data_IF_976989969486
#
_entry.id   IF_976989969486
#
_cell.length_a   1.000
_cell.length_b   1.000
_cell.length_c   1.000
_cell.angle_alpha   90.00
_cell.angle_beta   90.00
_cell.angle_gamma   90.00
#
_symmetry.space_group_name_H-M   'P 1'
#
loop_
_entity.id
_entity.type
_entity.pdbx_description
1 polymer ?
#
# COMPACT_ATOMS: atom_id res chain seq x y z
N UNK A 1 -13.32 26.01 -12.69
CA UNK A 1 -13.12 25.05 -11.22
C UNK A 1 -14.28 25.04 -10.61
N UNK A 2 -15.03 23.71 -10.38
CA UNK A 2 -16.12 24.06 -9.01
C UNK A 2 -16.83 22.95 -9.81
N UNK A 3 -17.18 22.23 -10.48
CA UNK A 3 -18.29 21.37 -10.14
C UNK A 3 -17.37 19.80 -10.08
N UNK A 4 -16.64 19.65 -10.97
CA UNK A 4 -15.26 18.49 -10.72
C UNK A 4 -14.86 17.84 -10.15
N UNK A 5 -14.45 19.13 -9.28
CA UNK A 5 -13.40 18.62 -8.10
C UNK A 5 -14.64 18.60 -6.61
N UNK A 6 -15.45 19.30 -6.87
CA UNK A 6 -16.75 19.13 -6.00
C UNK A 6 -17.45 17.84 -5.66
N UNK A 7 -17.64 17.37 -7.21
CA UNK A 7 -18.05 16.01 -7.18
C UNK A 7 -17.21 14.48 -6.47
N UNK A 8 -15.86 15.11 -7.15
CA UNK A 8 -14.99 14.33 -6.27
C UNK A 8 -15.01 13.99 -4.82
N UNK A 9 -14.62 15.44 -4.00
CA UNK A 9 -14.97 15.48 -2.91
C UNK A 9 -16.45 15.09 -1.87
N UNK A 10 -17.16 15.06 -2.92
CA UNK A 10 -18.64 14.68 -2.29
C UNK A 10 -18.56 13.45 -1.47
N UNK A 11 -19.23 13.67 0.05
CA UNK A 11 -18.94 12.51 1.01
C UNK A 11 -20.80 11.81 0.74
N UNK A 12 -21.59 12.69 0.31
CA UNK A 12 -22.90 12.04 0.27
C UNK A 12 -23.23 11.69 -0.97
N UNK A 13 -23.75 10.19 -1.59
CA UNK A 13 -24.66 10.00 -3.16
C UNK A 13 -23.33 8.57 -3.31
N UNK A 14 -23.99 8.13 -4.39
CA UNK A 14 -23.20 7.37 -4.94
C UNK A 14 -21.43 7.58 -5.38
N UNK A 15 -20.54 7.07 -4.71
CA UNK A 15 -18.95 7.61 -5.15
C UNK A 15 -18.84 7.32 -6.04
N UNK A 16 -19.46 6.46 -6.96
CA UNK A 16 -19.12 5.56 -8.14
C UNK A 16 -19.65 6.59 -8.95
N UNK A 17 -20.81 6.32 -8.36
CA UNK A 17 -21.63 7.96 -10.18
C UNK A 17 -20.99 9.44 -9.79
N UNK A 18 -19.92 9.62 -8.95
CA UNK A 18 -19.64 11.13 -8.62
C UNK A 18 -18.58 10.93 -9.86
N UNK A 19 -17.13 9.72 -9.16
CA UNK A 19 -16.42 9.70 -9.98
C UNK A 19 -16.56 9.68 -11.64
N UNK A 20 -17.15 8.81 -12.14
CA UNK A 20 -17.88 9.68 -13.30
C UNK A 20 -18.31 10.51 -14.11
N UNK A 21 -19.26 10.96 -13.04
CA UNK A 21 -19.21 12.12 -13.44
C UNK A 21 -18.33 13.22 -13.58
N UNK A 22 -17.34 13.56 -12.87
CA UNK A 22 -16.54 13.98 -12.29
C UNK A 22 -15.34 14.08 -14.02
N UNK A 23 -15.20 12.65 -14.22
CA UNK A 23 -14.72 12.36 -15.26
C UNK A 23 -14.95 13.55 -16.49
N UNK A 24 -16.49 12.94 -16.42
CA UNK A 24 -17.32 13.54 -17.94
C UNK A 24 -17.03 15.26 -17.79
N UNK A 25 -17.41 15.72 -16.55
CA UNK A 25 -17.15 16.94 -16.63
C UNK A 25 -15.27 17.80 -17.06
N UNK A 26 -14.53 16.85 -16.61
CA UNK A 26 -13.00 16.90 -16.87
C UNK A 26 -12.83 17.18 -18.23
N UNK A 27 -13.21 15.91 -18.93
CA UNK A 27 -13.41 15.57 -20.71
C UNK A 27 -14.20 16.83 -21.27
N UNK A 28 -15.26 17.38 -21.16
CA UNK A 28 -15.92 18.39 -21.51
C UNK A 28 -14.77 19.55 -21.18
N UNK A 29 -13.96 19.76 -20.47
CA UNK A 29 -13.53 20.95 -20.05
C UNK A 29 -12.43 21.15 -20.62
N UNK A 30 -11.65 19.85 -20.96
CA UNK A 30 -10.23 19.97 -21.88
C UNK A 30 -11.08 20.04 -23.46
N UNK A 31 -12.30 20.09 -23.40
CA UNK A 31 -12.91 20.59 -24.82
C UNK A 31 -12.77 22.11 -25.36
N UNK A 32 -12.64 22.90 -23.55
CA UNK A 32 -12.80 24.32 -23.99
C UNK A 32 -11.44 24.95 -23.33
N UNK A 33 -10.74 24.15 -22.86
CA UNK A 33 -9.20 24.53 -22.36
C UNK A 33 -8.30 23.80 -22.72
N UNK A 34 -7.74 24.49 -23.67
CA UNK A 34 -6.88 23.67 -24.51
C UNK A 34 -5.12 24.27 -24.10
N UNK A 35 -3.93 23.05 -24.11
CA UNK A 35 -2.72 23.49 -23.24
C UNK A 35 -2.33 24.77 -24.54
N UNK A 36 -2.67 24.67 -25.57
CA UNK A 36 -1.90 26.27 -26.29
C UNK A 36 -2.77 27.48 -25.91
N UNK A 37 -4.21 27.68 -25.58
CA UNK A 37 -4.49 28.80 -25.00
C UNK A 37 -4.77 29.25 -23.61
N UNK A 38 -4.53 27.37 -22.77
CA UNK A 38 -4.46 27.79 -21.20
C UNK A 38 -4.28 27.10 -20.30
N UNK A 39 -3.01 26.92 -20.85
CA UNK A 39 -1.92 25.65 -20.49
C UNK A 39 -2.36 25.67 -18.99
N UNK A 40 -2.28 26.40 -18.06
CA UNK A 40 -2.61 26.01 -16.81
C UNK A 40 -3.85 25.46 -16.13
N UNK A 41 -4.39 25.93 -17.14
CA UNK A 41 -6.30 25.28 -16.63
C UNK A 41 -6.04 24.12 -16.92
N UNK A 42 -5.67 23.60 -18.10
CA UNK A 42 -5.14 22.66 -19.26
C UNK A 42 -4.66 21.47 -18.12
N UNK A 43 -3.06 21.41 -17.39
CA UNK A 43 -2.57 20.89 -16.85
C UNK A 43 -3.43 20.95 -15.56
N UNK A 44 -3.83 21.34 -14.82
CA UNK A 44 -4.57 21.52 -13.63
C UNK A 44 -6.26 20.37 -14.00
N UNK A 45 -6.78 20.16 -15.08
CA UNK A 45 -8.00 19.33 -15.71
C UNK A 45 -7.38 18.02 -16.09
N UNK A 46 -6.20 18.00 -16.18
CA UNK A 46 -4.95 16.98 -16.58
C UNK A 46 -5.11 16.58 -15.21
N UNK A 47 -4.41 16.55 -14.61
CA UNK A 47 -4.29 16.33 -13.01
C UNK A 47 -5.21 15.92 -11.97
N UNK A 48 -6.06 16.56 -12.14
CA UNK A 48 -7.44 15.60 -11.76
C UNK A 48 -8.36 14.93 -12.31
N UNK A 49 -8.51 15.05 -14.25
CA UNK A 49 -8.69 13.40 -14.77
C UNK A 49 -8.25 12.38 -14.10
N UNK A 50 -6.73 12.64 -13.87
CA UNK A 50 -5.81 11.33 -13.44
C UNK A 50 -6.31 11.16 -12.48
N UNK A 51 -6.65 12.17 -11.26
CA UNK A 51 -6.83 11.38 -10.17
C UNK A 51 -8.36 10.54 -10.23
N UNK A 52 -9.45 11.03 -11.00
CA UNK A 52 -10.59 10.40 -11.12
C UNK A 52 -10.32 8.93 -11.44
N UNK A 53 -9.66 9.17 -12.72
CA UNK A 53 -9.13 7.65 -13.15
C UNK A 53 -8.71 6.52 -12.31
N UNK A 54 -7.56 7.13 -11.69
CA UNK A 54 -7.31 6.62 -10.32
C UNK A 54 -7.83 5.99 -9.44
N UNK A 55 -8.86 7.08 -9.35
CA UNK A 55 -9.97 6.98 -7.88
C UNK A 55 -11.64 5.68 -8.56
N UNK A 56 -11.57 5.58 -9.62
CA UNK A 56 -12.16 5.18 -10.71
C UNK A 56 -12.85 3.71 -10.01
N UNK A 57 -13.69 3.07 -9.92
CA UNK A 57 -13.83 1.35 -9.05
C UNK A 57 -14.95 1.04 -10.40
N UNK A 58 -15.29 1.56 -11.21
CA UNK A 58 -15.44 0.32 -12.31
C UNK A 58 -14.93 0.67 -13.74
N UNK A 59 -15.32 -0.29 -14.63
CA UNK A 59 -14.57 0.01 -16.02
C UNK A 59 -12.96 -1.54 -15.34
N UNK A 60 -11.97 -1.52 -16.71
CA UNK A 60 -11.12 -2.31 -16.19
C UNK A 60 -10.09 -1.27 -15.72
N UNK A 61 -9.91 -1.93 -14.27
CA UNK A 61 -8.17 -1.17 -13.71
C UNK A 61 -7.26 -0.79 -14.37
N UNK A 62 -6.40 -2.11 -15.04
CA UNK A 62 -5.22 -1.14 -15.73
C UNK A 62 -5.39 -0.44 -16.79
N UNK A 63 -6.44 -0.05 -17.60
CA UNK A 63 -6.76 1.14 -18.33
C UNK A 63 -7.36 2.54 -17.70
N UNK A 64 -7.87 2.30 -16.35
CA UNK A 64 -8.06 3.14 -15.58
C UNK A 64 -6.64 3.68 -14.69
N UNK A 65 -5.99 3.07 -14.72
CA UNK A 65 -4.26 3.15 -14.27
C UNK A 65 -4.13 3.67 -15.16
N UNK A 66 -3.68 3.19 -16.79
CA UNK A 66 -2.63 3.72 -17.76
C UNK A 66 -3.23 4.90 -18.39
N UNK A 67 -4.44 5.44 -18.21
CA UNK A 67 -5.55 6.85 -18.54
C UNK A 67 -4.61 7.95 -17.01
N UNK A 68 -4.53 7.37 -15.97
CA UNK A 68 -4.11 8.38 -15.02
C UNK A 68 -2.75 8.99 -14.92
N UNK A 69 -2.02 7.89 -15.37
CA UNK A 69 -0.33 7.90 -15.88
C UNK A 69 -0.13 9.23 -17.05
N UNK A 70 -0.82 9.28 -18.43
CA UNK A 70 -1.37 9.61 -19.19
C UNK A 70 -1.61 10.99 -18.94
N UNK A 71 -2.45 11.36 -18.05
CA UNK A 71 -2.84 12.62 -17.50
C UNK A 71 -2.19 13.60 -16.89
N UNK A 72 -1.25 12.49 -16.00
CA UNK A 72 -0.26 13.05 -15.27
C UNK A 72 0.80 13.60 -15.78
N UNK A 73 1.36 12.50 -16.99
CA UNK A 73 2.29 13.06 -17.61
C UNK A 73 1.89 14.28 -18.68
N UNK A 74 1.32 14.33 -19.14
CA UNK A 74 0.44 15.37 -19.78
C UNK A 74 0.55 16.74 -18.84
N UNK A 75 0.21 16.82 -17.43
CA UNK A 75 0.20 17.83 -16.58
C UNK A 75 1.79 18.63 -16.27
N UNK A 76 2.86 17.26 -16.09
CA UNK A 76 4.10 17.78 -16.59
C UNK A 76 4.43 18.13 -17.46
N UNK A 77 4.01 18.44 -18.67
CA UNK A 77 4.30 18.95 -20.14
C UNK A 77 3.92 20.58 -19.96
N UNK A 78 3.47 21.09 -19.10
CA UNK A 78 3.30 22.30 -18.59
C UNK A 78 3.99 22.98 -17.02
N UNK A 79 3.73 22.15 -15.96
CA UNK A 79 3.97 22.16 -15.06
C UNK A 79 5.65 21.49 -15.07
N UNK A 80 6.64 22.51 -14.83
CA UNK A 80 8.30 22.05 -14.51
C UNK A 80 8.50 22.47 -13.25
N UNK A 81 9.26 21.82 -12.89
CA UNK A 81 10.15 22.02 -11.62
C UNK A 81 10.32 23.32 -11.45
N UNK A 82 10.86 24.41 -12.87
CA UNK A 82 11.50 25.41 -12.55
C UNK A 82 10.02 26.76 -12.22
N UNK A 83 8.78 26.33 -13.57
CA UNK A 83 7.66 27.30 -13.31
C UNK A 83 6.88 27.49 -12.78
N UNK A 84 6.42 25.83 -11.84
CA UNK A 84 5.47 25.65 -11.03
C UNK A 84 6.09 24.01 -10.02
N UNK A 85 7.22 24.58 -9.18
CA UNK A 85 7.47 23.69 -8.14
C UNK A 85 6.43 22.82 -7.78
N UNK A 86 5.59 23.24 -7.26
CA UNK A 86 4.85 22.93 -6.09
C UNK A 86 4.01 21.67 -6.49
N UNK A 87 3.21 22.74 -7.84
CA UNK A 87 2.39 21.76 -8.82
C UNK A 87 2.95 20.37 -9.26
N UNK A 88 4.20 20.43 -9.63
CA UNK A 88 5.30 19.57 -10.19
C UNK A 88 5.38 18.58 -9.48
N UNK A 89 5.60 19.21 -8.55
CA UNK A 89 6.35 18.20 -7.07
C UNK A 89 5.09 16.95 -6.83
N UNK A 90 3.86 17.65 -6.88
CA UNK A 90 2.45 17.11 -6.45
C UNK A 90 1.96 16.14 -7.41
N UNK A 91 2.69 16.53 -9.07
CA UNK A 91 1.74 15.77 -9.72
C UNK A 91 3.02 14.32 -10.06
N UNK A 92 4.62 14.81 -9.79
CA UNK A 92 5.30 13.69 -9.06
C UNK A 92 4.53 12.78 -8.11
N UNK A 93 4.31 12.92 -7.37
CA UNK A 93 4.26 12.34 -5.94
C UNK A 93 3.02 11.13 -6.27
N UNK A 94 1.66 11.80 -7.25
CA UNK A 94 0.48 11.21 -7.45
C UNK A 94 0.67 10.09 -8.62
N UNK A 95 1.40 10.43 -9.84
CA UNK A 95 2.52 9.71 -10.79
C UNK A 95 3.04 8.72 -10.50
N UNK A 96 3.84 8.67 -9.37
CA UNK A 96 4.74 7.76 -8.29
C UNK A 96 3.59 6.80 -8.37
N UNK A 97 2.48 7.09 -7.29
CA UNK A 97 1.77 6.24 -6.76
C UNK A 97 0.52 5.39 -8.07
N UNK A 98 0.57 6.27 -9.00
CA UNK A 98 0.30 5.79 -10.47
C UNK A 98 0.86 4.16 -10.51
N UNK A 99 2.30 4.44 -10.75
CA UNK A 99 2.92 3.55 -10.94
C UNK A 99 3.30 2.43 -10.25
N UNK A 100 3.01 2.88 -8.95
CA UNK A 100 2.81 1.40 -8.00
C UNK A 100 2.34 0.92 -8.20
N UNK A 101 1.04 1.31 -8.01
CA UNK A 101 -0.22 0.93 -8.66
C UNK A 101 -0.41 -0.05 -9.81
N UNK A 102 0.54 0.26 -11.03
CA UNK A 102 0.04 -0.29 -12.19
C UNK A 102 0.13 -1.29 -12.74
N UNK A 103 -0.84 -2.16 -12.74
CA UNK A 103 -0.81 -3.21 -13.39
C UNK A 103 -0.31 -4.27 -14.40
N UNK A 104 -0.16 -3.11 -15.76
CA UNK A 104 0.68 -3.48 -17.27
C UNK A 104 1.79 -2.99 -16.77
N UNK A 105 2.37 -3.72 -17.94
CA UNK A 105 4.00 -3.67 -18.13
C UNK A 105 4.98 -4.34 -17.05
N UNK A 106 6.27 -4.27 -17.80
CA UNK A 106 7.07 -4.88 -16.32
C UNK A 106 7.40 -3.92 -14.91
N UNK A 107 7.03 -4.94 -14.03
CA UNK A 107 6.92 -4.52 -12.70
C UNK A 107 7.89 -4.00 -11.78
N UNK A 108 8.86 -4.13 -12.52
CA UNK A 108 10.49 -3.72 -11.97
C UNK A 108 10.69 -2.57 -12.40
N UNK A 109 10.61 -2.42 -13.63
CA UNK A 109 9.93 -0.60 -14.41
C UNK A 109 9.13 -0.16 -14.20
N UNK A 110 7.87 -0.38 -13.45
CA UNK A 110 7.18 0.27 -12.68
C UNK A 110 7.37 0.89 -11.41
N UNK A 111 8.34 -0.17 -10.81
CA UNK A 111 9.07 0.60 -9.60
C UNK A 111 9.75 1.31 -9.18
N UNK A 112 10.75 1.44 -10.49
CA UNK A 112 12.36 2.19 -10.59
C UNK A 112 11.20 3.68 -11.15
N UNK A 113 10.40 3.66 -12.11
CA UNK A 113 9.24 4.92 -12.37
C UNK A 113 9.08 5.54 -11.12
N UNK A 114 7.98 4.56 -10.67
CA UNK A 114 7.57 5.16 -9.23
C UNK A 114 8.74 5.79 -8.09
N UNK A 115 10.09 5.28 -7.63
CA UNK A 115 10.97 5.64 -7.10
C UNK A 115 11.55 6.96 -7.50
N UNK A 116 11.88 7.06 -8.73
CA UNK A 116 12.59 8.23 -9.61
C UNK A 116 11.08 9.54 -9.35
N UNK A 117 9.91 9.08 -9.59
CA UNK A 117 8.82 10.12 -9.41
C UNK A 117 8.85 10.76 -7.76
N UNK A 118 9.10 9.79 -7.20
CA UNK A 118 8.80 9.95 -5.17
C UNK A 118 10.16 10.98 -4.84
N UNK A 119 11.52 10.40 -5.83
CA UNK A 119 12.85 11.15 -5.20
C UNK A 119 12.61 12.73 -6.02
N UNK A 120 12.00 12.79 -7.00
CA UNK A 120 12.25 14.06 -7.93
C UNK A 120 10.78 15.03 -7.31
N UNK A 121 10.12 14.25 -6.24
CA UNK A 121 8.72 15.36 -5.95
C UNK A 121 9.45 15.77 -4.15
N UNK A 122 10.55 14.78 -3.70
CA UNK A 122 11.43 15.54 -2.75
C UNK A 122 12.17 16.10 -2.58
N UNK A 123 12.67 16.56 -4.52
CA UNK A 123 14.00 18.20 -4.55
C UNK A 123 13.39 19.22 -4.46
N UNK A 124 11.72 19.40 -3.75
CA UNK A 124 10.44 20.43 -3.76
C UNK A 124 10.21 20.48 -2.46
N UNK A 125 9.72 19.08 -2.52
CA UNK A 125 8.95 18.76 -0.68
C UNK A 125 10.41 18.57 0.26
N UNK A 126 10.27 19.82 1.26
CA UNK A 126 11.06 19.40 2.46
C UNK A 126 10.84 19.65 3.57
N UNK A 127 10.66 18.95 4.87
CA UNK A 127 10.06 18.76 6.47
C UNK A 127 9.89 20.26 6.83
N UNK A 128 11.25 21.05 6.37
CA UNK A 128 10.61 22.74 6.75
C UNK A 128 9.68 23.56 6.46
N UNK A 129 9.50 23.13 4.84
CA UNK A 129 8.58 23.77 4.22
C UNK A 129 6.87 23.02 4.02
N UNK A 130 6.99 21.70 3.55
CA UNK A 130 5.68 21.33 3.48
C UNK A 130 5.98 19.52 4.42
N UNK A 131 5.51 19.69 6.08
CA UNK A 131 6.34 18.87 6.73
C UNK A 131 5.29 17.28 6.58
N UNK A 132 3.98 17.85 6.14
CA UNK A 132 2.79 16.39 5.86
C UNK A 132 3.19 16.18 4.27
N UNK A 133 3.06 16.81 3.26
CA UNK A 133 3.53 16.03 1.60
C UNK A 133 4.72 15.22 1.70
N UNK A 134 6.06 15.93 2.54
CA UNK A 134 7.42 15.65 2.86
C UNK A 134 7.41 13.94 3.56
N UNK A 135 6.17 13.92 4.26
CA UNK A 135 6.13 12.54 4.89
C UNK A 135 5.61 11.42 4.06
N UNK A 136 4.32 11.76 3.47
CA UNK A 136 3.52 11.36 2.81
C UNK A 136 4.34 10.45 1.32
N UNK A 137 5.66 11.92 0.63
CA UNK A 137 6.46 11.39 -0.31
C UNK A 137 7.26 10.51 0.28
N UNK A 138 7.97 10.45 1.63
CA UNK A 138 8.76 9.16 2.22
C UNK A 138 8.08 8.10 2.88
N UNK A 139 7.23 8.22 2.92
CA UNK A 139 6.30 6.71 3.11
C UNK A 139 6.03 6.03 2.11
N UNK A 140 5.36 6.68 0.92
CA UNK A 140 5.71 5.75 -0.37
C UNK A 140 7.10 6.06 -0.95
N UNK A 141 7.81 6.65 -0.95
CA UNK A 141 9.33 5.81 -1.34
C UNK A 141 9.69 4.56 -0.54
N UNK A 142 9.59 4.80 0.65
CA UNK A 142 10.27 3.49 1.43
C UNK A 142 8.99 2.36 1.18
N UNK A 143 8.32 2.31 0.81
CA UNK A 143 7.14 1.08 0.44
C UNK A 143 7.59 0.94 -1.13
N UNK A 144 8.14 1.93 -2.21
CA UNK A 144 8.47 1.22 -3.14
C UNK A 144 9.79 0.97 -3.19
N UNK A 145 10.87 1.48 -2.56
CA UNK A 145 12.04 0.53 -2.16
C UNK A 145 11.72 -0.55 -1.82
N UNK A 146 11.26 -0.94 -0.44
CA UNK A 146 10.94 -2.04 0.23
C UNK A 146 10.23 -3.07 -1.13
N UNK A 147 9.25 -2.89 -2.13
CA UNK A 147 9.04 -3.67 -3.00
C UNK A 147 10.53 -3.96 -4.10
N UNK A 148 11.57 -2.88 -4.50
CA UNK A 148 12.28 -2.91 -5.57
C UNK A 148 12.32 -3.99 -5.65
N UNK A 149 12.91 -4.61 -6.90
CA UNK A 149 12.89 -5.90 -7.82
C UNK A 149 14.31 -5.85 -7.61
N UNK A 150 14.79 -4.48 -8.46
CA UNK A 150 16.07 -4.34 -8.91
C UNK A 150 17.35 -3.91 -7.61
N UNK A 151 18.74 -4.23 -7.83
CA UNK A 151 19.58 -3.12 -7.06
C UNK A 151 20.04 -4.21 -6.04
N UNK A 152 20.68 -3.58 -4.72
CA UNK A 152 20.92 -4.07 -3.66
C UNK A 152 19.93 -4.63 -2.85
N UNK A 153 19.16 -5.85 -2.52
CA UNK A 153 18.12 -6.12 -1.55
C UNK A 153 18.36 -5.37 -0.13
N UNK A 154 19.79 -5.79 0.46
CA UNK A 154 19.68 -5.04 1.59
C UNK A 154 20.18 -3.90 1.93
N UNK A 155 20.23 -2.86 0.82
CA UNK A 155 19.98 -1.42 1.04
C UNK A 155 18.91 -1.04 0.45
N UNK A 156 18.13 -1.69 -0.25
CA UNK A 156 16.72 -1.18 -0.58
C UNK A 156 15.98 -1.37 0.96
N UNK A 157 16.29 -2.24 1.20
CA UNK A 157 15.04 -2.71 2.89
C UNK A 157 15.62 -1.27 3.94
N UNK A 158 16.95 -1.46 4.20
CA UNK A 158 17.66 -0.44 5.18
C UNK A 158 17.19 1.42 4.40
N UNK A 159 17.60 1.29 3.14
CA UNK A 159 16.54 3.02 2.76
C UNK A 159 14.94 2.64 3.13
N UNK A 160 14.42 1.56 2.73
CA UNK A 160 12.74 1.71 3.41
C UNK A 160 12.67 1.90 4.83
N UNK A 161 13.47 1.20 5.49
CA UNK A 161 13.47 1.79 6.93
C UNK A 161 13.77 3.13 7.27
N UNK A 162 15.03 3.73 7.00
CA UNK A 162 15.06 5.48 6.80
C UNK A 162 13.95 6.39 6.74
N UNK A 163 13.45 5.45 5.29
CA UNK A 163 12.40 6.41 4.67
C UNK A 163 10.81 6.25 5.57
N UNK A 164 10.47 5.57 6.21
CA UNK A 164 9.49 5.01 7.00
C UNK A 164 9.71 6.07 8.62
N UNK A 165 10.97 5.40 9.02
CA UNK A 165 11.56 6.77 9.95
C UNK A 165 11.00 8.40 10.08
N UNK A 166 11.72 8.76 9.19
CA UNK A 166 11.73 9.89 8.42
C UNK A 166 9.92 10.15 8.72
N UNK A 167 9.61 9.72 7.89
CA UNK A 167 7.50 9.98 8.03
C UNK A 167 7.13 9.78 9.22
N UNK A 168 7.56 8.98 10.14
CA UNK A 168 7.03 8.99 11.81
C UNK A 168 7.58 10.30 12.71
N UNK A 169 8.86 10.99 12.03
CA UNK A 169 8.96 12.18 12.65
C UNK A 169 8.07 13.14 12.38
N UNK A 170 7.34 13.19 11.78
CA UNK A 170 6.41 14.19 11.36
C UNK A 170 4.78 13.60 11.71
N UNK A 171 4.08 12.49 11.41
CA UNK A 171 3.35 11.31 11.95
C UNK A 171 3.45 10.73 12.86
N UNK A 172 2.62 11.46 13.77
CA UNK A 172 2.14 10.86 15.16
C UNK A 172 1.27 10.10 15.53
N UNK A 173 0.65 9.73 16.09
CA UNK A 173 -0.60 8.72 16.67
C UNK A 173 -1.03 10.00 17.23
N UNK A 174 -1.00 10.97 17.66
CA UNK A 174 -1.79 11.95 18.15
C UNK A 174 -2.24 13.43 16.94
N UNK A 175 -1.09 13.26 16.29
CA UNK A 175 -1.42 14.64 14.80
C UNK A 175 -2.38 13.43 13.92
N UNK A 176 -1.91 12.09 13.27
CA UNK A 176 -2.23 11.89 12.03
C UNK A 176 -2.80 9.98 12.45
N UNK A 177 -3.39 9.81 13.19
CA UNK A 177 -2.95 8.27 13.98
C UNK A 177 -3.27 7.32 12.63
N UNK A 178 -4.18 7.54 11.96
CA UNK A 178 -3.82 6.50 10.07
C UNK A 178 -3.09 6.24 9.55
N UNK A 179 -2.73 7.96 9.29
CA UNK A 179 -1.70 7.86 8.43
C UNK A 179 -0.65 7.20 9.39
N UNK A 180 0.18 7.40 10.66
CA UNK A 180 1.11 6.42 11.18
C UNK A 180 0.79 5.43 11.40
N UNK A 181 -0.18 4.56 11.71
CA UNK A 181 -0.49 3.24 12.09
C UNK A 181 0.13 2.88 9.97
N UNK A 182 -0.32 3.30 9.06
CA UNK A 182 -0.15 3.34 7.83
C UNK A 182 1.59 2.72 7.71
N UNK A 183 2.73 3.83 8.22
CA UNK A 183 3.85 3.83 8.67
C UNK A 183 4.64 2.91 8.79
N UNK A 184 3.88 2.63 10.29
CA UNK A 184 3.90 1.39 11.36
C UNK A 184 4.35 0.33 10.42
N UNK A 185 2.85 0.00 9.65
CA UNK A 185 2.95 -1.48 9.12
C UNK A 185 4.07 -1.07 8.26
N UNK A 186 4.58 -0.34 7.29
CA UNK A 186 5.28 -0.46 6.05
C UNK A 186 7.07 -0.74 6.56
N UNK A 187 7.12 -0.03 7.84
CA UNK A 187 8.26 0.13 8.78
C UNK A 187 8.40 -1.58 9.13
N UNK A 188 6.97 -1.92 9.89
CA UNK A 188 7.27 -3.72 10.63
C UNK A 188 7.41 -4.64 9.40
N UNK A 189 7.05 -4.47 8.24
CA UNK A 189 7.37 -5.54 6.72
C UNK A 189 8.70 -4.69 6.64
N UNK A 190 9.36 -3.71 6.55
CA UNK A 190 10.74 -3.51 6.01
C UNK A 190 11.60 -4.69 7.23
N UNK A 191 11.52 -4.40 8.46
CA UNK A 191 11.95 -5.16 9.80
C UNK A 191 11.85 -6.44 9.73
N UNK A 192 10.51 -7.08 9.08
CA UNK A 192 10.59 -8.62 9.08
C UNK A 192 11.59 -9.17 8.10
N UNK A 193 11.90 -8.35 7.16
CA UNK A 193 12.41 -8.72 5.65
C UNK A 193 13.94 -8.17 5.59
N UNK A 194 14.19 -7.18 7.12
CA UNK A 194 15.67 -6.73 6.64
C UNK A 194 16.78 -7.92 7.24
N UNK A 195 18.22 -8.15 6.34
CA UNK A 195 18.82 -8.92 6.73
C UNK A 195 19.76 -8.63 7.34
N UNK A 196 19.90 -6.94 7.70
CA UNK A 196 21.29 -6.26 8.64
C UNK A 196 20.91 -6.97 9.78
N UNK A 197 21.97 -6.66 10.70
CA UNK A 197 21.83 -6.37 11.68
C UNK A 197 21.29 -7.70 12.83
N UNK A 198 20.99 -7.52 13.97
CA UNK A 198 20.31 -9.03 14.93
C UNK A 198 19.17 -8.87 14.76
N UNK A 199 18.94 -10.64 14.27
CA UNK A 199 17.24 -10.89 13.41
C UNK A 199 16.78 -11.43 14.41
N UNK A 200 17.41 -11.23 15.72
CA UNK A 200 15.82 -11.26 17.05
C UNK A 200 15.02 -9.63 17.25
N UNK A 201 15.99 -8.30 16.86
CA UNK A 201 15.95 -7.35 17.75
C UNK A 201 15.05 -6.87 15.97
N UNK A 202 15.36 -7.35 14.92
CA UNK A 202 14.45 -6.85 13.88
C UNK A 202 12.90 -7.46 14.00
N UNK A 203 13.12 -8.67 14.33
CA UNK A 203 11.47 -9.36 14.78
C UNK A 203 10.84 -8.88 15.28
N UNK A 204 11.21 -8.30 17.13
CA UNK A 204 11.27 -7.72 18.27
C UNK A 204 10.54 -6.13 17.58
N UNK A 205 11.25 -5.49 16.60
CA UNK A 205 11.07 -4.11 16.19
C UNK A 205 9.74 -4.33 14.92
N UNK A 206 9.93 -5.32 14.34
CA UNK A 206 8.26 -5.35 13.72
C UNK A 206 7.32 -5.55 14.36
N UNK A 207 7.20 -6.57 14.99
CA UNK A 207 6.09 -6.86 15.99
C UNK A 207 5.83 -5.54 16.94
N UNK A 208 6.50 -5.12 17.77
CA UNK A 208 6.08 -3.21 17.90
C UNK A 208 5.51 -2.19 16.69
N UNK A 209 6.00 -2.78 15.99
CA UNK A 209 5.15 -1.74 14.68
C UNK A 209 3.91 -1.82 13.99
N UNK A 210 4.01 -3.68 14.04
CA UNK A 210 2.52 -4.19 13.63
C UNK A 210 1.48 -4.08 14.77
N UNK A 211 1.93 -4.21 16.61
CA UNK A 211 0.84 -3.86 17.39
C UNK A 211 0.09 -2.37 17.21
N UNK A 212 1.37 -1.34 17.14
CA UNK A 212 1.21 0.31 17.48
C UNK A 212 0.08 0.88 16.13
N UNK A 213 0.40 -0.23 14.86
CA UNK A 213 -0.79 -0.14 14.27
C UNK A 213 -1.95 -0.54 14.24
N UNK A 214 -2.11 -1.57 14.85
CA UNK A 214 -3.52 -2.38 15.58
C UNK A 214 -3.59 -1.74 16.41
N UNK A 215 -3.28 -0.87 17.54
CA UNK A 215 -4.07 0.11 18.02
C UNK A 215 -4.55 1.20 17.64
N UNK A 216 -4.56 1.35 16.30
CA UNK A 216 -5.38 2.20 15.43
C UNK A 216 -6.59 1.72 14.51
N UNK A 217 -6.10 0.78 13.88
CA UNK A 217 -6.66 -0.51 12.98
C UNK A 217 -7.45 -1.00 13.56
N UNK A 218 -8.95 -1.10 13.98
CA UNK A 218 -9.26 -2.26 14.76
C UNK A 218 -10.57 -2.92 13.66
N UNK A 219 -11.18 -3.99 14.11
CA UNK A 219 -12.00 -4.88 13.47
C UNK A 219 -13.20 -4.53 12.94
N UNK A 220 -13.72 -3.18 13.51
CA UNK A 220 -14.91 -2.46 13.48
C UNK A 220 -14.31 -1.50 12.56
N UNK A 221 -13.26 -0.65 12.50
CA UNK A 221 -13.21 0.52 12.11
C UNK A 221 -12.28 0.41 10.40
N UNK A 222 -11.72 -0.61 10.10
CA UNK A 222 -10.55 -1.08 9.23
C UNK A 222 -10.49 -2.34 8.96
N UNK A 223 -11.53 -3.16 8.79
CA UNK A 223 -11.62 -4.37 9.06
C UNK A 223 -10.42 -5.43 7.61
N UNK A 224 -10.36 -5.00 6.86
CA UNK A 224 -9.35 -5.35 5.94
C UNK A 224 -7.36 -4.85 6.43
N UNK A 225 -7.48 -3.73 6.93
CA UNK A 225 -6.49 -3.21 7.36
C UNK A 225 -5.89 -3.91 8.69
N UNK A 226 -6.79 -4.36 9.39
CA UNK A 226 -6.75 -5.14 10.69
C UNK A 226 -6.22 -6.64 10.52
N UNK A 227 -6.93 -7.23 9.44
CA UNK A 227 -6.54 -8.12 8.76
C UNK A 227 -5.54 -8.90 8.23
N UNK A 228 -5.14 -7.77 7.66
CA UNK A 228 -3.71 -7.83 7.56
C UNK A 228 -2.35 -7.04 8.08
N UNK A 229 -3.01 -6.48 8.88
CA UNK A 229 -2.02 -6.64 10.28
C UNK A 229 -1.89 -7.53 11.15
N UNK A 230 -3.27 -8.26 11.46
CA UNK A 230 -2.78 -9.66 11.81
C UNK A 230 -2.31 -10.87 11.34
N UNK A 231 -2.49 -10.71 10.43
CA UNK A 231 -1.43 -11.55 9.31
C UNK A 231 -0.02 -11.41 9.70
N UNK A 232 0.44 -10.04 9.36
CA UNK A 232 1.52 -10.06 9.53
C UNK A 232 2.45 -10.03 10.65
N UNK A 233 1.47 -9.48 11.73
CA UNK A 233 1.92 -9.73 13.12
C UNK A 233 2.02 -11.18 13.05
N UNK A 234 0.99 -12.20 12.61
CA UNK A 234 1.54 -13.89 12.93
C UNK A 234 2.49 -14.30 12.01
N UNK A 235 2.96 -13.55 10.58
CA UNK A 235 4.16 -13.78 10.45
C UNK A 235 5.32 -13.65 11.28
N UNK A 236 5.26 -12.14 12.05
CA UNK A 236 6.68 -11.69 12.94
C UNK A 236 6.37 -12.99 13.89
N UNK A 237 5.57 -13.17 14.73
CA UNK A 237 5.82 -14.31 15.55
C UNK A 237 6.49 -15.57 15.34
N UNK A 238 6.14 -16.22 13.75
CA UNK A 238 6.63 -17.29 13.71
C UNK A 238 8.12 -17.48 12.82
N UNK A 239 8.48 -15.93 12.69
CA UNK A 239 10.23 -15.75 12.47
C UNK A 239 10.81 -15.50 13.84
N UNK A 240 10.25 -15.16 14.74
CA UNK A 240 10.77 -15.18 16.16
C UNK A 240 11.19 -16.16 16.70
N UNK A 241 12.98 -16.12 17.15
CA UNK A 241 13.69 -16.91 17.56
C UNK A 241 14.16 -17.09 18.95
N UNK A 242 13.78 -15.51 19.21
CA UNK A 242 13.73 -15.43 20.82
C UNK A 242 12.71 -15.16 21.59
N UNK A 243 12.81 -15.83 22.85
CA UNK A 243 11.87 -15.77 23.77
C UNK A 243 11.33 -17.33 23.72
N UNK A 244 9.92 -17.83 24.24
CA UNK A 244 9.32 -19.18 24.34
C UNK A 244 8.84 -19.37 22.71
N UNK A 245 9.22 -20.15 22.24
CA UNK A 245 8.81 -20.74 20.75
C UNK A 245 7.30 -21.52 21.01
N UNK A 246 7.16 -21.59 21.96
CA UNK A 246 5.62 -22.30 22.25
C UNK A 246 4.93 -21.46 22.42
N UNK A 247 5.05 -20.19 23.10
CA UNK A 247 3.71 -18.82 23.14
C UNK A 247 3.90 -18.08 21.80
N UNK A 248 5.31 -17.79 21.30
CA UNK A 248 5.15 -17.40 19.79
C UNK A 248 3.99 -17.73 18.64
N UNK A 249 4.21 -19.48 18.70
CA UNK A 249 3.53 -20.56 17.72
C UNK A 249 2.19 -20.09 17.83
N UNK A 250 2.05 -20.25 19.27
CA UNK A 250 0.29 -19.93 20.09
C UNK A 250 -0.40 -18.39 19.47
N UNK A 251 0.55 -17.32 19.60
CA UNK A 251 0.43 -15.75 19.27
C UNK A 251 -0.30 -15.78 17.82
N UNK A 252 0.70 -16.59 17.02
CA UNK A 252 0.79 -16.40 15.56
C UNK A 252 -0.25 -17.25 15.07
N UNK A 253 -1.02 -18.29 15.94
CA UNK A 253 -2.43 -18.88 15.18
C UNK A 253 -3.34 -18.32 15.99
N UNK A 254 -3.21 -17.86 16.55
CA UNK A 254 -4.43 -16.55 16.96
C UNK A 254 -4.37 -15.18 16.32
N UNK A 255 -3.44 -15.28 15.77
CA UNK A 255 -3.50 -13.77 14.72
C UNK A 255 -3.94 -14.27 13.63
N UNK A 256 -3.82 -15.39 12.95
CA UNK A 256 -4.25 -16.13 11.39
C UNK A 256 -5.77 -15.92 11.89
N UNK A 257 -6.19 -16.73 12.58
CA UNK A 257 -7.31 -17.34 12.92
C UNK A 257 -8.03 -15.67 12.97
N UNK A 258 -8.14 -15.07 14.17
CA UNK A 258 -8.47 -13.00 13.80
C UNK A 258 -8.51 -12.63 12.15
N UNK A 259 -6.85 -12.87 11.89
CA UNK A 259 -7.66 -12.34 10.51
C UNK A 259 -8.28 -13.32 9.01
N UNK A 260 -8.91 -14.49 9.58
CA UNK A 260 -9.69 -15.32 8.69
C UNK A 260 -11.32 -15.27 9.28
N UNK A 261 -11.15 -14.07 10.35
CA UNK A 261 -12.83 -13.69 10.50
C UNK A 261 -13.31 -12.52 9.58
N UNK A 262 -12.49 -12.03 8.69
CA UNK A 262 -12.80 -11.15 8.04
C UNK A 262 -12.01 -11.25 6.71
N UNK A 263 -11.06 -12.28 6.49
CA UNK A 263 -10.86 -12.44 4.98
C UNK A 263 -11.54 -14.00 4.64
N UNK A 264 -12.43 -14.36 3.93
CA UNK A 264 -13.67 -15.58 4.02
C UNK A 264 -13.36 -15.66 1.96
N UNK A 265 -13.26 -17.00 1.81
CA UNK A 265 -12.75 -17.32 0.46
C UNK A 265 -13.74 -16.86 -0.61
N UNK A 266 -15.25 -16.19 -0.53
CA UNK A 266 -16.13 -15.82 -0.97
C UNK A 266 -15.44 -14.15 -0.98
N UNK A 267 -14.82 -13.12 -0.11
CA UNK A 267 -14.59 -12.04 -0.53
C UNK A 267 -13.31 -11.65 -0.51
N UNK A 268 -12.16 -12.30 -0.30
CA UNK A 268 -10.64 -12.43 -0.17
C UNK A 268 -10.07 -13.76 -0.66
N UNK A 269 -10.47 -14.64 -1.65
CA UNK A 269 -9.78 -16.23 -1.84
C UNK A 269 -8.40 -16.02 -1.51
N UNK A 270 -7.97 -15.38 -2.38
CA UNK A 270 -6.87 -15.43 -2.78
C UNK A 270 -5.50 -14.81 -1.09
N UNK A 271 -6.75 -14.14 -0.60
CA UNK A 271 -5.55 -13.68 1.05
C UNK A 271 -6.29 -14.88 1.70
N UNK A 272 -7.36 -15.30 1.82
CA UNK A 272 -7.73 -16.34 2.64
C UNK A 272 -7.15 -17.49 2.52
N UNK A 273 -6.97 -17.77 1.51
CA UNK A 273 -6.22 -19.24 1.17
C UNK A 273 -4.31 -18.84 1.87
N UNK A 274 -3.98 -17.94 1.09
CA UNK A 274 -2.60 -17.47 2.07
C UNK A 274 -2.46 -17.74 3.45
N UNK A 275 -3.75 -17.02 4.27
CA UNK A 275 -3.76 -16.87 5.49
C UNK A 275 -4.04 -18.10 5.93
N UNK A 276 -4.55 -19.37 5.31
CA UNK A 276 -4.93 -20.69 5.76
C UNK A 276 -3.30 -21.31 5.40
N UNK A 277 -2.78 -21.26 4.85
CA UNK A 277 -1.18 -22.15 4.71
C UNK A 277 -0.56 -21.51 5.74
N UNK A 278 -0.47 -20.15 5.98
CA UNK A 278 0.02 -19.77 7.40
C UNK A 278 -0.24 -20.46 8.69
N UNK A 279 -1.52 -20.61 8.87
CA UNK A 279 -2.38 -21.36 9.61
C UNK A 279 -1.78 -22.66 10.30
N UNK A 280 -1.73 -23.09 8.76
CA UNK A 280 -1.73 -24.77 8.84
C UNK A 280 0.30 -25.05 8.83
N UNK A 281 1.13 -23.99 8.52
CA UNK A 281 1.92 -23.66 8.95
C UNK A 281 3.05 -24.12 10.48
N UNK A 282 2.21 -22.93 11.11
CA UNK A 282 2.10 -22.56 12.45
C UNK A 282 1.45 -23.91 13.34
N UNK A 283 0.36 -24.80 13.02
CA UNK A 283 -0.23 -25.59 13.23
C UNK A 283 1.04 -26.77 13.54
N UNK A 284 1.19 -27.35 12.16
CA UNK A 284 2.47 -28.39 11.89
C UNK A 284 3.58 -28.00 12.96
N UNK A 285 3.68 -26.95 13.07
CA UNK A 285 4.99 -26.00 13.95
C UNK A 285 4.49 -26.13 15.67
N UNK A 286 3.28 -26.97 15.92
CA UNK A 286 3.42 -26.13 17.33
C UNK A 286 3.33 -27.18 17.85
N UNK A 287 3.70 -26.53 18.92
CA UNK A 287 4.99 -27.95 20.64
C UNK A 287 3.60 -27.86 21.43
N UNK A 288 2.60 -27.57 21.53
CA UNK A 288 1.53 -27.68 22.69
C UNK A 288 0.32 -29.05 21.89
N UNK A 289 -0.23 -29.61 22.89
CA UNK A 289 -1.43 -30.37 22.51
C UNK A 289 -0.66 -31.37 21.85
N UNK A 290 -1.87 -32.12 20.95
CA UNK A 290 -1.91 -33.24 20.55
C UNK A 290 -1.77 -33.24 19.04
N UNK A 291 0.03 -34.00 18.97
CA UNK A 291 0.62 -33.83 17.42
C UNK A 291 -0.41 -34.27 16.10
N UNK A 292 -0.70 -35.06 16.04
CA UNK A 292 -1.98 -35.71 15.55
C UNK A 292 -2.41 -34.62 14.69
N UNK A 293 -3.66 -34.57 15.85
CA UNK A 293 -4.37 -33.17 15.98
C UNK A 293 -4.15 -31.86 15.17
N UNK A 294 -3.14 -31.95 15.67
CA UNK A 294 -2.44 -30.75 15.15
C UNK A 294 -1.93 -30.69 13.50
N UNK A 295 -1.32 -32.02 13.22
CA UNK A 295 -1.32 -32.23 11.30
C UNK A 295 -2.65 -32.34 10.62
N UNK A 296 -3.64 -32.82 11.45
CA UNK A 296 -4.92 -33.00 11.32
C UNK A 296 -5.31 -31.37 10.39
N UNK A 297 -5.15 -30.87 11.11
CA UNK A 297 -5.86 -29.74 10.83
C UNK A 297 -4.70 -28.47 10.12
N UNK A 298 -3.81 -29.18 10.12
CA UNK A 298 -2.53 -28.21 9.05
C UNK A 298 -3.18 -28.77 7.74
N UNK A 299 -3.45 -30.00 7.90
CA UNK A 299 -3.84 -30.22 6.41
C UNK A 299 -5.19 -30.14 5.93
N UNK A 300 -6.47 -29.90 7.09
CA UNK A 300 -7.35 -29.16 6.51
C UNK A 300 -6.90 -28.04 6.06
N UNK A 301 -6.20 -26.97 6.67
CA UNK A 301 -5.50 -25.48 6.23
C UNK A 301 -5.54 -25.71 4.84
N UNK A 302 -4.05 -26.81 4.71
CA UNK A 302 -3.82 -26.74 3.16
C UNK A 302 -5.10 -27.18 1.71
N UNK A 303 -5.62 -27.77 2.66
CA UNK A 303 -6.82 -28.30 1.54
C UNK A 303 -7.75 -26.95 1.16
N UNK A 304 -8.19 -26.24 2.62
CA UNK A 304 -8.77 -24.88 2.19
C UNK A 304 -8.38 -24.25 0.85
N UNK A 305 -6.33 -24.05 0.95
CA UNK A 305 -5.78 -23.18 0.45
C UNK A 305 -6.36 -23.87 -0.95
N UNK A 306 -5.90 -24.76 -0.96
CA UNK A 306 -5.62 -25.90 -2.83
C UNK A 306 -6.87 -25.64 -3.18
N UNK A 307 -8.13 -25.44 -2.47
CA UNK A 307 -9.56 -25.25 -3.13
C UNK A 307 -9.48 -23.84 -4.12
N UNK A 308 -8.76 -23.02 -4.01
CA UNK A 308 -8.55 -21.51 -4.57
C UNK A 308 -7.38 -21.68 -5.35
N UNK A 309 -6.02 -21.91 -5.01
CA UNK A 309 -5.21 -21.91 -6.20
C UNK A 309 -5.22 -23.39 -7.00
N UNK A 310 -6.28 -24.18 -7.22
CA UNK A 310 -6.07 -25.20 -7.98
C UNK A 310 -7.28 -24.94 -9.33
N UNK A 311 -7.75 -24.42 -9.10
CA UNK A 311 -9.07 -22.94 -9.76
C UNK A 311 -7.68 -21.98 -10.52
N UNK A 312 -7.78 -22.21 -11.97
CA UNK A 312 -7.01 -21.52 -12.62
C UNK A 312 -7.69 -20.52 -12.84
N UNK A 313 -6.95 -19.52 -11.63
CA UNK A 313 -6.98 -17.98 -11.50
C UNK A 313 -5.97 -17.60 -11.02
N UNK A 314 -4.61 -17.86 -11.14
CA UNK A 314 -3.58 -17.08 -10.76
C UNK A 314 -3.76 -15.70 -11.90
N UNK A 315 -3.57 -14.62 -11.66
CA UNK A 315 -3.23 -13.00 -12.52
C UNK A 315 -1.52 -14.32 -12.68
N UNK A 316 -1.24 -14.63 -13.64
CA UNK A 316 -0.03 -13.90 -13.85
C UNK A 316 -0.14 -12.54 -14.49
N UNK A 317 0.32 -11.76 -13.65
CA UNK A 317 1.71 -10.78 -13.83
C UNK A 317 1.47 -9.97 -12.82
#
# INVERSE_FOLDING_TARGET
MNLGSALQNRIGGDRSGNVENAIECYEKALEVWKKETAPLHWATVQMNLGIAFRNRIGGDRSWNLENAIECYEKALEVWTKETAPLDWATVQLILGSAFTDRIGGERRRNLENAIECYEKALEVRATETAPLDWATVQMNLGNALQNRIGGDRRRNVENAVECCEKALEVWTKEAAPVDCARVQMNLGTAFTYRIGGDRSRNVENAIECYEKALEVWTKERAPLDWATGKTNLGNAFTYCIGGDRSRNVENAIECYKKALEVRTKETAPWDWATVQMNLGSALRNRIGGDRSRNLENAIECCEKALEVWTTEAAPLD
#
